data_IF_954114949107
#
_entry.id   IF_954114949107
#
_cell.length_a   1.000
_cell.length_b   1.000
_cell.length_c   1.000
_cell.angle_alpha   90.00
_cell.angle_beta   90.00
_cell.angle_gamma   90.00
#
_symmetry.space_group_name_H-M   'P 1'
#
loop_
_entity.id
_entity.type
_entity.pdbx_description
1 polymer ?
#
# COMPACT_ATOMS: atom_id res chain seq x y z
N UNK A 1 5.22 22.77 24.30
CA UNK A 1 5.94 24.16 23.63
C UNK A 1 5.23 23.99 22.34
N UNK A 2 4.68 24.92 22.58
CA UNK A 2 3.70 24.91 21.33
C UNK A 2 4.67 25.44 19.82
N UNK A 3 3.72 24.90 18.72
CA UNK A 3 4.37 25.33 17.76
C UNK A 3 3.02 25.80 16.34
N UNK A 4 3.00 26.89 16.43
CA UNK A 4 1.52 27.29 16.02
C UNK A 4 1.18 26.97 14.51
N UNK A 5 0.24 26.83 13.99
CA UNK A 5 -0.59 26.90 12.47
C UNK A 5 0.29 27.03 11.63
N UNK A 6 0.29 25.76 11.03
CA UNK A 6 0.53 25.67 9.51
C UNK A 6 -0.50 24.47 9.26
N UNK A 7 -1.58 24.67 8.71
CA UNK A 7 -2.92 23.53 7.97
C UNK A 7 -2.28 23.92 6.42
N UNK A 8 -1.14 23.14 6.51
CA UNK A 8 -0.39 22.48 4.79
C UNK A 8 -1.61 20.98 4.93
N UNK A 9 -2.93 21.33 4.86
CA UNK A 9 -3.52 20.36 3.70
C UNK A 9 -3.27 19.75 2.88
N UNK A 10 -1.96 18.77 2.99
CA UNK A 10 -1.61 18.03 2.00
C UNK A 10 -2.60 16.85 1.57
N UNK A 11 -3.82 17.57 0.82
CA UNK A 11 -4.58 17.00 0.03
C UNK A 11 -3.61 15.91 -0.98
N UNK A 12 -3.11 14.66 -0.43
CA UNK A 12 -2.55 13.36 -0.85
C UNK A 12 -3.92 11.91 -1.70
N UNK A 13 -3.75 12.48 -2.36
CA UNK A 13 -5.45 11.01 -2.80
C UNK A 13 -4.51 10.35 -3.72
N UNK A 14 -5.01 8.65 -3.27
CA UNK A 14 -4.79 7.74 -4.27
C UNK A 14 -5.58 6.90 -4.50
N UNK A 15 -5.96 7.03 -5.99
CA UNK A 15 -6.80 6.01 -6.41
C UNK A 15 -6.31 4.66 -7.40
N UNK A 16 -7.34 3.83 -6.86
CA UNK A 16 -5.98 2.51 -7.78
C UNK A 16 -7.23 1.33 -7.97
N UNK A 17 -7.07 0.77 -9.10
CA UNK A 17 -7.90 -0.36 -9.08
C UNK A 17 -6.83 -1.74 -9.21
N UNK A 18 -7.93 -2.37 -8.85
CA UNK A 18 -7.52 -4.47 -8.27
C UNK A 18 -7.85 -5.17 -8.92
N UNK A 19 -7.11 -5.95 -9.89
CA UNK A 19 -8.28 -7.31 -10.03
C UNK A 19 -7.49 -8.16 -9.23
N UNK A 20 -8.42 -9.25 -8.68
CA UNK A 20 -7.90 -10.70 -8.61
C UNK A 20 -8.62 -12.11 -8.92
N UNK A 21 -7.61 -13.14 -8.98
CA UNK A 21 -8.34 -14.14 -9.54
C UNK A 21 -7.55 -15.36 -8.74
N UNK A 22 -9.20 -16.30 -8.33
CA UNK A 22 -8.81 -17.38 -8.02
C UNK A 22 -8.18 -18.70 -9.07
N UNK A 23 -6.53 -18.87 -8.23
CA UNK A 23 -5.76 -19.64 -9.13
C UNK A 23 -6.04 -21.17 -8.38
N UNK A 24 -6.50 -21.42 -7.11
CA UNK A 24 -6.21 -22.29 -6.70
C UNK A 24 -7.41 -22.46 -5.16
N UNK A 25 -7.87 -23.59 -4.59
CA UNK A 25 -8.33 -23.25 -3.62
C UNK A 25 -7.91 -22.77 -2.30
N UNK A 26 -8.29 -21.64 -1.95
CA UNK A 26 -7.52 -20.53 -1.11
C UNK A 26 -6.20 -19.80 -1.54
N UNK A 27 -6.15 -20.01 -3.19
CA UNK A 27 -4.80 -19.19 -3.83
C UNK A 27 -5.48 -18.12 -4.67
N UNK A 28 -5.19 -16.73 -4.72
CA UNK A 28 -5.69 -15.68 -5.21
C UNK A 28 -4.44 -14.94 -5.86
N UNK A 29 -4.41 -14.73 -7.24
CA UNK A 29 -3.87 -13.84 -7.63
C UNK A 29 -4.22 -12.81 -7.85
N UNK A 30 -3.39 -11.24 -7.02
CA UNK A 30 -3.91 -10.52 -7.26
C UNK A 30 -3.35 -9.08 -7.80
N UNK A 31 -3.53 -8.62 -8.72
CA UNK A 31 -2.78 -7.65 -9.41
C UNK A 31 -3.68 -6.29 -9.65
N UNK A 32 -2.99 -4.56 -8.85
CA UNK A 32 -3.28 -3.76 -8.29
C UNK A 32 -2.16 -2.94 -8.96
N UNK A 33 -3.09 -1.51 -9.62
CA UNK A 33 -2.30 -0.26 -9.88
C UNK A 33 -3.22 0.62 -9.05
N UNK A 34 -2.58 1.64 -8.74
CA UNK A 34 -2.53 2.89 -8.13
C UNK A 34 -2.02 4.02 -8.20
N UNK A 35 -2.59 5.08 -8.64
CA UNK A 35 -2.18 6.25 -8.90
C UNK A 35 -2.77 7.01 -8.01
N UNK A 36 -1.37 8.06 -7.22
CA UNK A 36 -1.17 8.91 -6.38
C UNK A 36 -0.81 10.04 -6.71
N UNK A 37 -1.73 11.27 -6.47
CA UNK A 37 -1.09 12.75 -6.80
C UNK A 37 -0.69 12.86 -5.35
N UNK A 38 0.27 13.53 -5.04
CA UNK A 38 0.63 15.12 -4.12
C UNK A 38 0.46 15.71 -4.49
N UNK A 39 -0.28 17.09 -3.99
CA UNK A 39 -0.68 18.60 -4.39
C UNK A 39 -0.11 19.33 -3.14
N UNK A 40 1.47 19.52 -2.95
CA UNK A 40 1.25 20.82 -2.23
C UNK A 40 1.45 21.88 -2.31
N UNK A 41 0.43 22.15 -1.82
CA UNK A 41 -0.48 23.87 -2.22
C UNK A 41 0.54 24.84 -2.44
N UNK A 42 1.79 24.98 -1.53
CA UNK A 42 2.67 26.02 -1.70
C UNK A 42 4.49 26.04 -2.53
N UNK A 43 3.83 24.68 -3.67
CA UNK A 43 5.67 24.06 -3.85
C UNK A 43 5.34 23.69 -5.44
N UNK A 44 6.07 24.06 -6.52
CA UNK A 44 5.60 23.77 -7.72
C UNK A 44 6.22 21.99 -8.17
N UNK A 45 6.34 21.90 -7.15
CA UNK A 45 6.84 20.08 -7.06
C UNK A 45 5.46 19.38 -6.87
N UNK A 46 4.65 18.84 -8.34
CA UNK A 46 3.76 18.26 -8.53
C UNK A 46 4.85 16.90 -9.18
N UNK A 47 4.26 16.06 -7.57
CA UNK A 47 5.06 14.80 -7.66
C UNK A 47 3.75 13.79 -7.85
N UNK A 48 3.61 13.39 -9.35
CA UNK A 48 2.83 12.17 -9.18
C UNK A 48 3.48 11.00 -9.27
N UNK A 49 2.76 10.06 -8.60
CA UNK A 49 3.68 8.51 -8.51
C UNK A 49 2.01 7.87 -8.67
N UNK A 50 3.13 6.51 -9.95
CA UNK A 50 1.77 5.54 -10.30
C UNK A 50 2.47 4.03 -9.35
N UNK A 51 1.81 3.42 -8.60
CA UNK A 51 2.13 2.28 -8.34
C UNK A 51 1.72 1.12 -8.73
N UNK A 52 2.49 -0.19 -9.38
CA UNK A 52 1.86 -1.18 -10.09
C UNK A 52 2.30 -2.60 -8.56
N UNK A 53 1.50 -3.48 -8.21
CA UNK A 53 1.67 -4.31 -7.30
C UNK A 53 0.84 -5.74 -7.81
N UNK A 54 1.88 -6.71 -8.15
CA UNK A 54 1.51 -7.79 -8.25
C UNK A 54 1.69 -9.08 -7.19
N UNK A 55 0.82 -10.09 -6.86
CA UNK A 55 1.05 -11.09 -6.07
C UNK A 55 0.16 -11.92 -5.62
N UNK A 56 0.41 -12.40 -4.48
CA UNK A 56 -0.16 -14.08 -4.31
C UNK A 56 -1.17 -13.93 -2.82
N UNK A 57 -2.04 -13.65 -2.65
CA UNK A 57 -3.31 -13.79 -1.78
C UNK A 57 -3.67 -15.66 -1.38
N UNK A 58 -2.90 -15.88 -0.29
CA UNK A 58 -3.79 -17.10 0.25
C UNK A 58 -4.66 -17.11 1.45
N UNK A 59 -5.78 -17.92 1.37
CA UNK A 59 -6.76 -17.60 1.96
C UNK A 59 -6.57 -18.80 2.76
N UNK A 60 -6.30 -19.31 4.08
CA UNK A 60 -6.15 -20.72 5.03
C UNK A 60 -7.44 -20.75 6.06
N UNK A 61 -8.41 -21.55 5.13
CA UNK A 61 -10.04 -21.63 5.63
C UNK A 61 -10.50 -19.56 5.86
N UNK A 62 -11.52 -20.17 6.96
CA UNK A 62 -12.08 -18.73 6.69
C UNK A 62 -11.34 -18.44 8.04
N UNK A 63 -10.15 -18.34 8.59
CA UNK A 63 -9.89 -17.45 9.83
C UNK A 63 -8.20 -16.66 9.47
N UNK A 64 -7.64 -17.59 8.66
CA UNK A 64 -5.98 -16.94 8.32
C UNK A 64 -5.95 -16.33 6.71
N UNK A 65 -6.03 -15.41 6.39
CA UNK A 65 -5.16 -14.67 5.00
C UNK A 65 -4.05 -14.22 5.35
N UNK A 66 -3.04 -14.62 4.19
CA UNK A 66 -1.55 -14.60 4.02
C UNK A 66 -1.28 -13.39 2.90
N UNK A 67 -0.96 -12.68 2.36
CA UNK A 67 -0.58 -12.44 1.25
C UNK A 67 0.73 -11.78 0.78
N UNK A 68 1.39 -11.64 -0.25
CA UNK A 68 2.59 -11.46 -0.26
C UNK A 68 2.73 -11.10 -2.07
N UNK A 69 3.13 -9.33 -1.71
CA UNK A 69 2.97 -8.46 -3.02
C UNK A 69 4.04 -8.30 -3.59
N UNK A 70 4.79 -7.81 -4.61
CA UNK A 70 5.90 -7.68 -5.42
C UNK A 70 5.29 -6.25 -5.93
N UNK A 71 5.77 -5.09 -5.98
CA UNK A 71 5.27 -3.89 -6.59
C UNK A 71 6.44 -2.86 -7.19
N UNK A 72 6.21 -2.30 -7.71
CA UNK A 72 7.24 -0.93 -8.50
C UNK A 72 6.47 0.28 -8.64
N UNK A 73 7.16 0.98 -7.69
CA UNK A 73 6.66 2.85 -7.64
C UNK A 73 7.40 3.68 -8.44
N UNK A 74 6.71 4.00 -9.59
CA UNK A 74 7.62 5.20 -10.30
C UNK A 74 6.95 6.43 -10.22
N UNK A 75 7.95 7.01 -9.43
CA UNK A 75 7.51 9.07 -9.56
C UNK A 75 8.01 9.29 -10.62
N UNK A 76 6.79 10.35 -11.39
CA UNK A 76 6.84 10.34 -12.33
C UNK A 76 7.33 12.08 -11.97
N UNK A 77 8.57 12.12 -12.79
CA UNK A 77 9.19 13.57 -12.88
C UNK A 77 8.60 14.99 -12.68
N UNK A 78 8.74 15.75 -12.03
CA UNK A 78 8.71 17.22 -11.73
C UNK A 78 10.11 17.63 -11.35
N UNK A 79 11.26 18.63 -12.44
CA UNK A 79 12.02 18.99 -12.48
C UNK A 79 13.48 18.02 -12.12
N UNK A 80 14.18 17.58 -13.45
CA UNK A 80 15.36 17.24 -13.71
C UNK A 80 16.28 16.07 -12.34
N UNK A 81 15.71 15.67 -11.47
CA UNK A 81 16.03 14.80 -10.93
C UNK A 81 15.24 13.11 -11.00
N UNK A 82 16.18 12.48 -10.93
CA UNK A 82 15.89 11.16 -11.30
C UNK A 82 15.47 9.90 -10.08
N UNK A 83 14.58 10.26 -9.60
CA UNK A 83 13.86 9.29 -8.37
C UNK A 83 13.87 8.11 -9.45
N UNK A 84 14.65 7.17 -9.55
CA UNK A 84 14.84 5.66 -9.82
C UNK A 84 13.80 5.25 -9.26
N UNK A 85 12.79 4.32 -9.92
CA UNK A 85 11.29 3.75 -9.75
C UNK A 85 11.63 2.79 -8.84
N UNK A 86 11.25 2.50 -7.80
CA UNK A 86 11.76 1.47 -6.27
C UNK A 86 10.78 -0.01 -6.37
N UNK A 87 11.34 -0.72 -6.58
CA UNK A 87 10.96 -2.08 -6.19
C UNK A 87 10.64 -2.25 -4.72
N UNK A 88 9.33 -2.37 -4.37
CA UNK A 88 8.89 -2.69 -2.77
C UNK A 88 8.39 -3.93 -2.81
N UNK A 89 8.71 -4.70 -1.74
CA UNK A 89 7.98 -5.94 -1.54
C UNK A 89 6.56 -5.66 -0.07
N UNK A 90 5.83 -5.87 -0.29
CA UNK A 90 4.75 -6.00 0.67
C UNK A 90 4.19 -7.39 0.89
N UNK A 91 4.45 -7.94 2.03
CA UNK A 91 4.30 -9.04 2.78
C UNK A 91 2.88 -8.55 4.37
N UNK A 92 1.69 -9.63 4.02
CA UNK A 92 0.67 -9.55 5.02
C UNK A 92 0.04 -10.67 5.08
N UNK A 93 -0.88 -10.33 6.32
CA UNK A 93 -2.08 -11.35 6.72
C UNK A 93 -2.81 -10.62 7.56
N UNK A 94 -3.87 -11.36 7.45
CA UNK A 94 -4.82 -10.99 8.52
C UNK A 94 -5.43 -12.23 8.67
N UNK A 95 -5.60 -12.82 10.54
CA UNK A 95 -6.32 -13.45 10.99
C UNK A 95 -7.73 -13.26 11.78
N UNK A 96 -8.44 -13.75 11.17
CA UNK A 96 -10.32 -13.15 11.93
C UNK A 96 -9.80 -14.20 13.56
N UNK A 97 -10.29 -13.75 14.18
CA UNK A 97 -10.40 -14.19 15.54
C UNK A 97 -11.95 -14.35 16.09
N UNK A 98 -12.87 -13.78 14.76
CA UNK A 98 -14.20 -13.74 15.12
C UNK A 98 -15.34 -13.70 14.13
N UNK A 99 -16.34 -13.62 14.01
CA UNK A 99 -17.34 -12.88 13.16
C UNK A 99 -16.94 -11.33 12.24
N UNK A 100 -16.60 -10.98 13.58
CA UNK A 100 -16.59 -9.31 13.76
C UNK A 100 -14.97 -9.06 14.35
N UNK A 101 -14.29 -9.15 14.39
CA UNK A 101 -12.67 -9.45 14.46
C UNK A 101 -12.01 -9.85 14.25
N UNK A 102 -11.14 -8.99 13.37
CA UNK A 102 -9.94 -9.51 13.03
C UNK A 102 -8.42 -8.82 13.29
N UNK A 103 -7.00 -9.54 13.56
CA UNK A 103 -5.83 -8.64 13.43
C UNK A 103 -5.04 -8.71 12.10
N UNK A 104 -4.94 -7.84 11.12
CA UNK A 104 -4.56 -7.30 10.44
C UNK A 104 -2.72 -7.07 10.70
N UNK A 105 -1.59 -7.39 9.81
CA UNK A 105 -0.51 -7.02 9.86
C UNK A 105 0.24 -7.06 8.41
N UNK A 106 0.94 -6.31 8.19
CA UNK A 106 1.48 -6.29 6.92
C UNK A 106 3.04 -5.41 6.80
N UNK A 107 3.70 -5.99 6.20
CA UNK A 107 5.33 -4.96 6.47
C UNK A 107 5.34 -4.68 4.97
N UNK A 108 5.56 -3.67 4.93
CA UNK A 108 6.28 -2.85 3.04
C UNK A 108 7.50 -2.87 3.36
N UNK A 109 8.74 -3.64 2.95
CA UNK A 109 10.12 -3.42 1.96
C UNK A 109 10.14 -2.54 1.17
N UNK A 110 10.81 -1.29 1.62
CA UNK A 110 11.18 -0.20 0.03
C UNK A 110 12.75 -0.88 -0.11
N UNK A 111 13.49 -0.60 -1.73
CA UNK A 111 14.69 -1.35 -1.93
C UNK A 111 15.24 -0.29 -1.45
N UNK A 112 14.97 1.05 -0.49
CA UNK A 112 16.10 1.82 0.37
C UNK A 112 16.34 1.35 1.81
N UNK A 113 15.83 0.40 1.87
CA UNK A 113 16.12 -0.44 3.09
C UNK A 113 14.83 0.09 4.42
N UNK A 114 14.36 1.26 4.25
CA UNK A 114 12.76 1.13 4.82
C UNK A 114 11.87 -0.04 4.97
N UNK A 115 11.84 -0.60 6.02
CA UNK A 115 11.13 -1.82 6.69
C UNK A 115 9.83 -0.59 7.48
N UNK A 116 8.82 -0.49 6.31
CA UNK A 116 7.38 -0.06 7.12
C UNK A 116 6.12 -1.54 7.70
N UNK A 117 6.46 -1.43 8.90
CA UNK A 117 5.50 -2.43 9.38
C UNK A 117 4.42 -1.63 10.16
N UNK A 118 2.93 -2.67 9.88
CA UNK A 118 1.45 -1.86 10.38
C UNK A 118 0.96 -3.40 10.90
N UNK A 119 0.45 -3.21 12.02
CA UNK A 119 -0.67 -4.14 12.79
C UNK A 119 -2.16 -2.92 13.11
N UNK A 120 -2.89 -3.70 13.01
CA UNK A 120 -4.33 -3.25 13.62
C UNK A 120 -5.32 -3.86 13.31
N UNK A 121 -5.77 -3.60 14.59
CA UNK A 121 -7.43 -4.51 14.87
C UNK A 121 -8.01 -4.07 13.00
N UNK A 122 -8.85 -5.03 12.94
CA UNK A 122 -10.04 -4.79 12.27
C UNK A 122 -11.21 -5.35 12.43
N UNK A 123 -12.17 -4.25 12.73
CA UNK A 123 -13.50 -4.14 13.47
C UNK A 123 -14.47 -4.62 12.00
N UNK A 124 -15.34 -5.23 11.61
CA UNK A 124 -16.28 -5.44 10.34
C UNK A 124 -17.84 -5.73 11.05
N UNK A 125 -18.95 -4.93 10.95
CA UNK A 125 -19.88 -5.52 11.09
C UNK A 125 -20.92 -5.92 10.31
#
# INVERSE_FOLDING_TARGET
QEIDHSNARFDQWRIGAGYNRAIAPGTDLVARVAYQKFDPHHSRLDLDGYNAEVGLRNAFGEHVEVYAFAGYQDYTRTHGVNPDGAFYGRLGGQVKLNRNWGINGDLKMDRHGDKEWSVGPRFSW
#
